data_IF_739145505972
#
_entry.id   IF_739145505972
#
_cell.length_a   1.000
_cell.length_b   1.000
_cell.length_c   1.000
_cell.angle_alpha   90.00
_cell.angle_beta   90.00
_cell.angle_gamma   90.00
#
_symmetry.space_group_name_H-M   'P 1'
#
loop_
_entity.id
_entity.type
_entity.pdbx_description
1 polymer ?
#
# COMPACT_ATOMS: atom_id res chain seq x y z
N UNK A 1 14.38 -1.39 2.06
CA UNK A 1 14.10 -0.05 1.67
C UNK A 1 13.59 1.18 2.43
N UNK A 2 13.60 2.27 3.09
CA UNK A 2 13.19 3.24 3.92
C UNK A 2 12.30 4.09 3.24
N UNK A 3 11.31 4.82 3.40
CA UNK A 3 10.71 6.15 2.39
C UNK A 3 11.64 7.32 2.84
N UNK A 4 11.95 7.50 4.35
CA UNK A 4 12.70 8.43 4.26
C UNK A 4 14.49 8.39 3.93
N UNK A 5 15.11 7.08 3.46
CA UNK A 5 16.16 6.93 2.86
C UNK A 5 16.07 7.59 1.62
N UNK A 6 15.31 7.29 0.85
CA UNK A 6 14.94 7.65 -0.61
C UNK A 6 14.71 9.20 -0.52
N UNK A 7 13.92 9.28 0.20
CA UNK A 7 13.63 11.01 0.48
C UNK A 7 14.79 11.80 0.75
N UNK A 8 16.02 10.99 1.52
CA UNK A 8 17.26 11.80 1.72
C UNK A 8 18.86 11.73 0.89
N UNK A 9 18.19 10.62 -0.23
CA UNK A 9 19.17 10.39 -1.40
C UNK A 9 18.60 11.70 -2.57
N UNK A 10 17.23 12.55 -2.18
CA UNK A 10 16.39 13.22 -3.16
C UNK A 10 15.22 12.95 -4.32
N UNK A 11 14.48 11.70 -3.71
CA UNK A 11 13.51 11.47 -5.10
C UNK A 11 12.20 11.95 -3.95
N UNK A 12 11.45 11.99 -5.26
CA UNK A 12 10.05 12.26 -4.81
C UNK A 12 9.16 11.03 -4.31
N UNK A 13 9.18 10.75 -2.99
CA UNK A 13 8.41 9.77 -3.01
C UNK A 13 7.16 9.93 -2.20
N UNK A 14 6.00 9.40 -2.79
CA UNK A 14 4.68 8.84 -2.00
C UNK A 14 4.23 7.85 -1.79
N UNK A 15 4.12 7.58 0.26
CA UNK A 15 3.83 6.59 0.58
C UNK A 15 2.04 6.57 0.94
N UNK A 16 1.61 5.55 0.74
CA UNK A 16 0.13 5.44 0.32
C UNK A 16 -0.70 4.27 0.93
N UNK A 17 -1.35 3.92 2.01
CA UNK A 17 -1.78 3.14 2.88
C UNK A 17 -3.09 2.53 2.04
N UNK A 18 -2.92 1.04 2.02
CA UNK A 18 -4.10 -0.07 1.78
C UNK A 18 -5.05 0.10 2.17
N UNK A 19 -6.74 0.57 1.82
CA UNK A 19 -7.75 0.71 2.47
C UNK A 19 -7.79 -0.03 3.52
N UNK A 20 -8.63 0.43 4.69
CA UNK A 20 -8.11 -0.41 5.86
C UNK A 20 -6.84 -0.26 6.65
N UNK A 21 -5.54 0.09 6.24
CA UNK A 21 -4.64 -0.15 6.32
C UNK A 21 -4.24 1.10 6.92
N UNK A 22 -2.85 1.07 7.69
CA UNK A 22 -2.47 2.34 8.10
C UNK A 22 -2.89 3.46 9.01
N UNK A 23 -2.70 4.65 8.54
CA UNK A 23 -4.12 5.64 9.11
C UNK A 23 -5.43 5.49 8.86
N UNK A 24 -5.87 4.63 8.29
CA UNK A 24 -7.34 4.30 8.48
C UNK A 24 -7.56 2.82 8.57
N UNK A 25 -6.44 2.26 9.52
CA UNK A 25 -6.44 0.92 10.42
C UNK A 25 -7.81 0.34 10.96
N UNK A 26 -8.39 -0.71 10.86
CA UNK A 26 -9.32 -1.02 11.67
C UNK A 26 -8.76 -1.53 12.53
N UNK A 27 -9.54 -1.36 14.12
CA UNK A 27 -9.06 -1.46 15.21
C UNK A 27 -10.09 -2.26 15.97
N UNK A 28 -10.23 -3.38 16.11
CA UNK A 28 -11.63 -3.63 16.83
C UNK A 28 -11.44 -3.22 18.42
N UNK A 29 -12.57 -2.82 18.68
CA UNK A 29 -13.39 -2.05 19.53
C UNK A 29 -13.03 -3.65 20.94
N UNK A 30 -12.87 -4.51 20.79
CA UNK A 30 -12.61 -5.76 21.26
C UNK A 30 -11.09 -5.81 21.72
N UNK A 31 -10.34 -5.42 20.53
CA UNK A 31 -8.91 -5.24 21.31
C UNK A 31 -8.77 -4.06 22.15
N UNK A 32 -9.17 -2.75 22.11
CA UNK A 32 -9.17 -1.87 22.76
C UNK A 32 -9.58 -1.96 24.38
N UNK A 33 -10.74 -3.01 24.54
CA UNK A 33 -10.86 -3.51 25.86
C UNK A 33 -10.34 -4.34 26.83
N UNK A 34 -9.53 -5.12 25.83
CA UNK A 34 -8.82 -6.27 25.95
C UNK A 34 -9.58 -7.35 26.35
N UNK A 35 -10.43 -7.65 25.41
CA UNK A 35 -11.53 -8.80 25.40
C UNK A 35 -11.24 -9.88 24.38
N UNK A 36 -10.52 -10.53 24.74
CA UNK A 36 -10.08 -12.16 24.01
C UNK A 36 -11.12 -12.66 23.31
N UNK A 37 -12.39 -13.07 23.88
CA UNK A 37 -13.12 -13.70 23.43
C UNK A 37 -14.18 -13.14 22.61
N UNK A 38 -14.78 -11.96 22.85
CA UNK A 38 -14.98 -10.91 21.92
C UNK A 38 -14.02 -10.50 20.94
N UNK A 39 -13.17 -10.83 20.78
CA UNK A 39 -11.61 -10.47 19.79
C UNK A 39 -11.71 -11.64 18.77
N UNK A 40 -12.05 -12.86 19.16
CA UNK A 40 -12.00 -13.81 18.71
C UNK A 40 -13.10 -13.83 17.16
N UNK A 41 -14.35 -13.35 17.55
CA UNK A 41 -15.87 -13.21 17.04
C UNK A 41 -15.89 -12.19 16.49
N UNK A 42 -15.15 -10.92 16.89
CA UNK A 42 -15.29 -9.66 16.02
C UNK A 42 -15.14 -9.68 14.79
N UNK A 43 -15.72 -9.58 13.63
CA UNK A 43 -15.87 -9.41 12.00
C UNK A 43 -15.19 -8.18 11.98
N UNK A 44 -14.08 -8.57 11.52
CA UNK A 44 -13.26 -7.10 10.38
C UNK A 44 -13.92 -6.96 9.29
N UNK A 45 -14.17 -5.50 9.36
CA UNK A 45 -14.12 -4.96 7.89
C UNK A 45 -13.52 -5.01 6.85
N UNK A 46 -11.92 -5.74 6.95
CA UNK A 46 -10.94 -6.27 5.97
C UNK A 46 -11.75 -6.92 5.28
N UNK A 47 -12.28 -8.28 5.98
CA UNK A 47 -12.41 -9.68 5.14
C UNK A 47 -13.10 -9.56 4.37
N UNK A 48 -14.08 -8.26 3.47
CA UNK A 48 -15.08 -7.63 2.94
C UNK A 48 -13.75 -6.87 1.75
N UNK A 49 -12.84 -6.43 1.71
CA UNK A 49 -12.41 -6.48 0.75
C UNK A 49 -11.17 -7.36 -0.04
N UNK A 50 -11.23 -6.67 -1.25
CA UNK A 50 -10.73 -7.87 -2.39
C UNK A 50 -9.44 -7.35 -2.85
N UNK A 51 -8.73 -8.28 -3.44
CA UNK A 51 -7.58 -8.06 -4.08
C UNK A 51 -7.69 -6.59 -5.95
N UNK A 52 -8.74 -6.64 -6.01
CA UNK A 52 -9.36 -5.73 -7.16
C UNK A 52 -9.36 -4.21 -6.02
N UNK A 53 -9.97 -4.22 -5.16
CA UNK A 53 -10.19 -3.05 -4.57
C UNK A 53 -8.81 -2.18 -3.57
N UNK A 54 -7.92 -3.23 -3.51
CA UNK A 54 -6.69 -2.81 -3.31
C UNK A 54 -5.93 -2.68 -4.85
N UNK A 55 -5.92 -2.85 -5.66
CA UNK A 55 -5.56 -2.65 -7.19
C UNK A 55 -6.53 -1.32 -7.93
N UNK A 56 -7.53 -0.64 -7.77
CA UNK A 56 -8.24 0.10 -8.06
C UNK A 56 -7.91 1.29 -7.04
N UNK A 57 -7.83 0.80 -6.06
CA UNK A 57 -6.64 1.78 -5.07
C UNK A 57 -5.80 2.22 -5.86
N UNK A 58 -4.76 1.69 -5.64
CA UNK A 58 -3.33 1.80 -6.17
C UNK A 58 -3.05 2.36 -7.37
N UNK A 59 -4.27 1.97 -8.53
CA UNK A 59 -3.96 2.44 -9.68
C UNK A 59 -4.58 4.24 -9.30
N UNK A 60 -5.62 4.27 -9.06
CA UNK A 60 -5.69 5.75 -8.76
C UNK A 60 -4.63 6.87 -8.46
N UNK A 61 -4.10 5.93 -7.27
CA UNK A 61 -2.82 6.80 -7.26
C UNK A 61 -1.65 7.02 -8.10
N UNK A 62 -1.34 5.82 -9.16
CA UNK A 62 -0.14 5.57 -9.94
C UNK A 62 -0.58 6.44 -11.08
N UNK A 63 -2.13 6.32 -11.22
CA UNK A 63 -2.64 7.44 -12.54
C UNK A 63 -2.38 9.17 -12.61
N UNK A 64 -2.50 9.64 -11.04
CA UNK A 64 -2.18 10.85 -10.60
C UNK A 64 -0.91 11.28 -10.56
N UNK A 65 0.07 10.18 -10.05
CA UNK A 65 1.66 10.46 -9.87
C UNK A 65 2.20 9.93 -11.42
N UNK A 66 1.87 9.26 -12.27
CA UNK A 66 2.31 9.11 -13.58
C UNK A 66 1.77 10.42 -14.81
N UNK A 67 1.13 11.80 -14.27
CA UNK A 67 1.35 13.01 -14.64
C UNK A 67 2.37 14.09 -13.84
N UNK A 68 2.81 13.54 -12.86
CA UNK A 68 4.20 14.29 -12.44
C UNK A 68 5.47 13.67 -12.99
N UNK A 69 5.43 12.48 -13.72
CA UNK A 69 6.91 11.57 -14.15
C UNK A 69 6.54 10.47 -14.17
N UNK A 70 7.79 9.90 -14.49
CA UNK A 70 7.67 8.05 -14.49
C UNK A 70 7.54 7.94 -13.03
N UNK A 71 6.92 6.45 -12.78
CA UNK A 71 6.29 6.10 -11.37
C UNK A 71 6.66 4.67 -11.57
N UNK A 72 8.00 4.50 -10.21
CA UNK A 72 8.18 3.18 -10.05
C UNK A 72 7.80 2.90 -8.46
N UNK A 73 7.09 1.78 -8.73
CA UNK A 73 6.15 0.96 -7.90
C UNK A 73 6.68 0.00 -6.82
N UNK A 74 6.95 0.07 -5.73
CA UNK A 74 7.40 -0.69 -4.50
C UNK A 74 6.03 -1.19 -3.67
N UNK A 75 6.62 -2.72 -2.91
CA UNK A 75 5.33 -3.15 -2.36
C UNK A 75 5.81 -4.40 -1.47
N UNK A 76 5.23 -4.59 -0.36
CA UNK A 76 6.11 -5.84 0.41
C UNK A 76 4.59 -6.54 0.82
N UNK A 77 4.63 -8.04 0.89
CA UNK A 77 3.32 -8.66 1.81
C UNK A 77 2.14 -8.37 1.21
N UNK A 78 1.56 -8.17 1.80
CA UNK A 78 -0.40 -7.63 0.78
C UNK A 78 0.16 -6.44 -0.13
N UNK A 79 1.00 -5.57 0.28
CA UNK A 79 1.22 -4.81 -1.11
C UNK A 79 2.25 -5.19 -2.19
N UNK A 80 2.87 -6.06 -2.12
CA UNK A 80 3.84 -6.76 -2.76
C UNK A 80 2.71 -7.79 -3.88
N UNK A 81 1.52 -8.47 -3.60
CA UNK A 81 0.51 -8.83 -4.49
C UNK A 81 -0.34 -7.50 -4.97
N UNK A 82 -0.59 -6.49 -4.25
CA UNK A 82 -1.14 -5.49 -4.90
C UNK A 82 -0.22 -5.03 -6.44
N UNK A 83 1.05 -4.32 -6.27
CA UNK A 83 1.90 -4.17 -6.83
C UNK A 83 1.95 -4.96 -8.46
N UNK A 84 1.74 -6.58 -7.98
CA UNK A 84 1.83 -7.21 -9.01
C UNK A 84 0.39 -7.49 -10.18
N UNK A 85 -0.74 -7.09 -9.48
CA UNK A 85 -1.97 -6.55 -9.98
C UNK A 85 -1.90 -5.20 -10.61
N UNK A 86 -1.63 -4.32 -10.53
CA UNK A 86 -1.60 -3.19 -10.77
C UNK A 86 -0.34 -3.08 -11.74
N UNK A 87 0.93 -3.74 -11.87
CA UNK A 87 1.23 -4.03 -13.06
C UNK A 87 0.85 -4.33 -14.40
N UNK A 88 0.28 -5.79 -13.89
CA UNK A 88 -0.95 -6.36 -15.22
C UNK A 88 -2.00 -5.65 -14.97
N UNK A 89 -2.22 -4.11 -14.54
CA UNK A 89 -3.51 -3.45 -15.06
C UNK A 89 -3.17 -2.45 -15.55
N UNK A 90 -1.98 -1.67 -15.58
CA UNK A 90 -1.57 -0.79 -15.87
C UNK A 90 0.12 -0.40 -16.21
N UNK A 91 0.53 -2.09 -17.51
CA UNK A 91 2.17 -1.38 -17.18
C UNK A 91 2.83 -0.16 -18.15
N UNK A 92 1.77 0.44 -19.19
CA UNK A 92 2.40 1.22 -19.47
C UNK A 92 2.61 2.74 -18.90
N UNK A 93 2.13 3.03 -17.97
CA UNK A 93 2.00 3.99 -16.07
C UNK A 93 3.31 3.71 -15.37
N UNK A 94 3.94 2.52 -15.26
CA UNK A 94 4.97 1.65 -14.66
C UNK A 94 6.49 1.60 -15.33
N UNK A 95 7.96 2.58 -14.67
CA UNK A 95 8.57 2.19 -15.30
C UNK A 95 9.77 1.05 -14.59
N UNK A 96 9.46 0.81 -13.62
CA UNK A 96 10.23 -0.27 -12.88
C UNK A 96 8.89 -0.83 -11.94
N UNK A 97 9.33 -2.16 -11.02
CA UNK A 97 8.85 -2.78 -10.29
C UNK A 97 9.81 -3.28 -9.45
N UNK A 98 9.36 -3.35 -8.25
CA UNK A 98 10.51 -4.01 -7.13
C UNK A 98 9.90 -5.04 -5.59
N UNK A 99 10.16 -5.67 -4.93
CA UNK A 99 9.45 -5.80 -3.37
C UNK A 99 10.18 -5.25 -2.56
N UNK A 100 9.71 -4.77 -1.16
CA UNK A 100 10.38 -3.64 -0.36
C UNK A 100 10.89 -4.89 0.80
N UNK A 101 11.79 -4.33 1.31
CA UNK A 101 11.79 -5.18 2.96
C UNK A 101 12.17 -4.28 3.86
N UNK A 102 12.33 -4.52 5.30
CA UNK A 102 10.79 -4.33 6.35
C UNK A 102 10.44 -3.15 6.54
N UNK A 103 9.49 -2.59 6.36
CA UNK A 103 8.82 -1.50 7.50
C UNK A 103 7.11 -2.18 7.59
N UNK A 104 7.13 -2.05 9.14
CA UNK A 104 6.25 -2.39 9.41
C UNK A 104 4.94 -1.40 8.96
N UNK A 105 3.71 -2.16 8.45
CA UNK A 105 2.48 -1.16 8.18
C UNK A 105 2.08 -1.97 6.70
N UNK A 106 1.42 -2.43 6.37
CA UNK A 106 1.33 -2.47 4.87
C UNK A 106 0.97 -1.70 4.04
N UNK A 107 2.27 -1.27 3.06
CA UNK A 107 2.18 0.61 2.64
C UNK A 107 2.93 0.31 1.02
N UNK A 108 2.36 0.35 0.14
CA UNK A 108 2.66 -0.06 -1.05
C UNK A 108 3.34 1.68 -1.34
N UNK A 109 4.47 1.65 -1.64
CA UNK A 109 5.29 3.41 -2.18
C UNK A 109 5.56 3.63 -3.47
N UNK A 110 5.06 4.38 -4.11
CA UNK A 110 5.50 4.65 -5.48
C UNK A 110 5.54 6.43 -5.27
N UNK A 111 6.69 6.61 -5.41
CA UNK A 111 7.17 7.46 -6.74
C UNK A 111 8.83 7.91 -6.78
N UNK A 112 9.47 7.38 -7.74
CA UNK A 112 10.75 8.28 -7.94
C UNK A 112 10.72 9.05 -9.11
N UNK A 113 10.65 10.51 -9.04
CA UNK A 113 10.83 10.82 -10.17
C UNK A 113 12.16 11.56 -10.17
N UNK A 114 13.05 11.91 -11.36
CA UNK A 114 14.45 12.01 -11.69
C UNK A 114 14.00 13.54 -11.28
#
# INVERSE_FOLDING_TARGET
>A
MCVQELTLRGHRVVAMDLPLHGSQAFVPESYQRQDLAAMATEPSPVAALSLDDYEKHVTRIVRRAAAHGPVVLVGHSLGGTTVSRVSNAVPELLHHIGPLDPAPVASALAVLAP
#
